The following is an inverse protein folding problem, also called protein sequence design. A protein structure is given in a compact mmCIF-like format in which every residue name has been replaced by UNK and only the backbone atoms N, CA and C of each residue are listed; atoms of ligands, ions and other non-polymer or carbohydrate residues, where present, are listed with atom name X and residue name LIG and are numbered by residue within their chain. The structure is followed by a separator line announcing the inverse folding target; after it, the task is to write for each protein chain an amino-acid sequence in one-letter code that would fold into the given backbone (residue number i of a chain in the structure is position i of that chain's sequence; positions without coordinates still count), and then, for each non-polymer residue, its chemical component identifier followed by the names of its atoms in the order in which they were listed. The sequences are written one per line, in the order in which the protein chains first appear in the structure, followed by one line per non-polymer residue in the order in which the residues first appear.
data_IF_096774592875
#
_entry.id   IF_096774592875
#
_cell.length_a   1.000
_cell.length_b   1.000
_cell.length_c   1.000
_cell.angle_alpha   90.00
_cell.angle_beta   90.00
_cell.angle_gamma   90.00
#
_symmetry.space_group_name_H-M   'P 1'
#
loop_
_entity.id
_entity.type
_entity.pdbx_description
1 polymer ?
#
# COMPACT_ATOMS: atom_id res chain seq x y z
N UNK A 1 21.95 -23.83 21.51
CA UNK A 1 21.06 -22.82 21.79
C UNK A 1 21.45 -21.35 21.27
N UNK A 2 20.85 -21.31 19.81
CA UNK A 2 19.38 -21.07 19.25
C UNK A 2 18.53 -20.02 19.79
N UNK A 3 19.02 -18.86 20.04
CA UNK A 3 18.68 -17.52 20.18
C UNK A 3 19.78 -16.77 18.97
N UNK A 4 19.53 -16.33 17.93
CA UNK A 4 17.92 -15.84 17.23
C UNK A 4 17.91 -15.75 15.55
N UNK A 5 18.85 -16.83 15.04
CA UNK A 5 18.11 -17.20 13.29
C UNK A 5 16.58 -17.62 13.01
N UNK A 6 15.94 -17.46 13.93
CA UNK A 6 14.78 -17.67 13.53
C UNK A 6 13.91 -15.85 13.99
N UNK A 7 14.48 -14.96 14.42
CA UNK A 7 14.08 -13.36 14.84
C UNK A 7 13.61 -12.87 13.65
N UNK A 8 14.80 -12.85 12.90
CA UNK A 8 14.98 -11.75 11.51
C UNK A 8 13.96 -12.48 10.54
N UNK A 9 13.28 -13.64 10.76
CA UNK A 9 12.78 -14.40 9.29
C UNK A 9 10.93 -13.86 10.24
N UNK A 10 10.90 -13.21 11.20
CA UNK A 10 9.39 -12.88 11.79
C UNK A 10 9.19 -11.62 11.57
N UNK A 11 10.12 -10.59 10.78
CA UNK A 11 9.88 -9.65 9.96
C UNK A 11 9.24 -10.04 8.77
N UNK A 12 8.49 -11.02 7.80
CA UNK A 12 7.96 -11.44 7.01
C UNK A 12 6.72 -10.35 6.87
N UNK A 13 6.66 -9.83 6.03
CA UNK A 13 5.13 -9.65 5.16
C UNK A 13 4.31 -8.60 5.67
N UNK A 14 4.58 -7.66 6.03
CA UNK A 14 4.04 -6.24 5.95
C UNK A 14 3.80 -5.97 3.87
N UNK A 15 3.37 -6.81 3.65
CA UNK A 15 2.68 -6.72 2.30
C UNK A 15 1.98 -5.77 1.97
N UNK A 16 2.24 -4.36 1.55
CA UNK A 16 1.61 -3.28 1.71
C UNK A 16 0.69 -3.17 0.05
N UNK A 17 0.48 -3.62 -0.14
CA UNK A 17 -0.61 -4.43 -1.55
C UNK A 17 -1.49 -3.14 -1.88
N UNK A 18 -0.76 -2.73 -3.07
CA UNK A 18 -1.65 -1.28 -3.80
C UNK A 18 -3.13 -2.18 -4.13
N UNK A 19 -3.98 -1.49 -3.72
CA UNK A 19 -5.65 -2.23 -4.68
C UNK A 19 -5.95 -1.53 -5.25
N UNK A 20 -5.61 -2.18 -6.90
CA UNK A 20 -6.54 -2.05 -7.97
C UNK A 20 -7.93 -2.41 -8.08
N UNK A 21 -8.86 -1.28 -8.47
CA UNK A 21 -10.55 -1.01 -8.57
C UNK A 21 -10.51 -0.17 -9.64
N UNK A 22 -12.03 -0.25 -10.44
CA UNK A 22 -12.21 0.50 -11.68
C UNK A 22 -12.88 1.97 -11.01
N UNK A 23 -12.91 2.16 -9.71
CA UNK A 23 -13.27 3.40 -9.15
C UNK A 23 -12.30 3.87 -8.17
N UNK A 24 -11.87 4.80 -8.09
CA UNK A 24 -10.98 5.64 -6.98
C UNK A 24 -11.53 6.61 -6.09
N UNK A 25 -11.58 6.23 -4.85
CA UNK A 25 -11.76 7.71 -4.04
C UNK A 25 -10.63 7.70 -2.85
N UNK A 26 -10.92 8.54 -2.33
CA UNK A 26 -10.01 9.20 -0.80
C UNK A 26 -10.86 8.74 -0.19
N UNK A 27 -10.34 8.08 1.14
CA UNK A 27 -10.66 7.67 2.19
C UNK A 27 -10.38 8.56 3.31
N UNK A 28 -9.31 9.27 3.28
CA UNK A 28 -9.07 9.95 4.13
C UNK A 28 -8.54 11.20 3.54
N UNK A 29 -8.94 12.47 4.98
CA UNK A 29 -7.68 13.90 4.31
C UNK A 29 -6.31 13.97 3.75
N UNK A 30 -5.37 13.17 4.29
CA UNK A 30 -3.95 12.32 3.80
C UNK A 30 -4.02 12.18 2.38
N UNK A 31 -5.07 11.55 1.56
CA UNK A 31 -5.44 10.71 0.72
C UNK A 31 -5.23 11.40 -0.73
N UNK A 32 -4.08 11.62 -1.17
CA UNK A 32 -3.98 12.19 -2.61
C UNK A 32 -4.06 11.95 -4.00
N UNK A 33 -4.87 12.42 -4.78
CA UNK A 33 -5.41 11.59 -5.78
C UNK A 33 -4.41 12.22 -7.32
N UNK A 34 -3.94 11.45 -7.26
CA UNK A 34 -2.52 11.73 -8.20
C UNK A 34 -2.92 11.12 -10.12
N UNK A 35 -2.54 11.89 -11.24
CA UNK A 35 -2.68 10.81 -12.15
C UNK A 35 -1.14 10.84 -12.81
N UNK A 36 -0.72 9.50 -13.38
CA UNK A 36 1.34 9.51 -13.39
C UNK A 36 0.92 8.29 -14.65
N UNK A 37 1.49 8.42 -15.25
CA UNK A 37 1.50 6.93 -16.59
C UNK A 37 0.06 6.97 -17.56
N UNK A 38 -0.86 8.23 -17.81
CA UNK A 38 -1.71 7.85 -17.67
C UNK A 38 -2.82 7.05 -17.16
N UNK A 39 -2.90 6.91 -16.02
CA UNK A 39 -3.64 5.58 -15.17
C UNK A 39 -3.65 6.78 -13.91
N UNK A 40 -4.75 7.01 -12.66
CA UNK A 40 -5.06 7.69 -11.44
C UNK A 40 -4.78 6.98 -10.50
N UNK A 41 -4.26 7.45 -9.37
CA UNK A 41 -3.57 6.57 -8.37
C UNK A 41 -4.10 7.56 -7.21
N UNK A 42 -4.32 7.10 -5.74
CA UNK A 42 -4.53 7.23 -4.73
C UNK A 42 -3.36 7.02 -3.97
N UNK A 43 -2.47 8.14 -3.35
CA UNK A 43 -1.62 7.42 -2.38
C UNK A 43 -1.69 7.94 -1.18
N UNK A 44 -1.02 7.79 0.05
CA UNK A 44 -1.30 7.45 1.34
C UNK A 44 -0.43 7.21 2.42
N UNK A 45 0.11 7.82 3.06
CA UNK A 45 1.63 7.30 4.35
C UNK A 45 0.95 5.75 4.59
N UNK A 46 -0.91 5.78 5.08
CA UNK A 46 -1.15 4.58 5.35
C UNK A 46 -1.51 3.71 4.16
N UNK A 47 -0.69 2.58 4.26
CA UNK A 47 -0.75 1.55 3.01
C UNK A 47 -2.45 1.04 2.57
N UNK A 48 -3.19 1.00 3.64
CA UNK A 48 -4.72 0.15 3.12
C UNK A 48 -5.18 0.53 2.05
N UNK A 49 -5.09 2.53 1.93
CA UNK A 49 -5.58 3.34 0.99
C UNK A 49 -5.39 3.70 -0.38
N UNK A 50 -3.58 2.61 0.29
CA UNK A 50 -3.07 3.05 -1.84
C UNK A 50 -4.12 2.56 -2.53
N UNK A 51 -4.50 3.12 -3.55
CA UNK A 51 -5.53 2.45 -4.90
C UNK A 51 -4.82 2.99 -6.17
N UNK A 52 -5.16 1.88 -7.44
CA UNK A 52 -5.11 2.12 -8.57
C UNK A 52 -5.95 2.27 -9.33
N UNK A 53 -6.91 3.00 -10.25
CA UNK A 53 -7.60 3.08 -11.31
C UNK A 53 -7.26 2.24 -12.41
N UNK A 54 -8.02 1.06 -12.37
CA UNK A 54 -7.63 -0.02 -13.92
C UNK A 54 -6.57 -1.54 -13.61
#
# INVERSE_FOLDING_TARGET
MLINSCYYAILNKNKMNMKVRASVKKICANCRLIRRKRVILVICVNPKHKQRQG
#
